data_IF_936899933571
#
_entry.id   IF_936899933571
#
_cell.length_a   1.000
_cell.length_b   1.000
_cell.length_c   1.000
_cell.angle_alpha   90.00
_cell.angle_beta   90.00
_cell.angle_gamma   90.00
#
_symmetry.space_group_name_H-M   'P 1'
#
loop_
_entity.id
_entity.type
_entity.pdbx_description
1 polymer ?
#
# COMPACT_ATOMS: atom_id res chain seq x y z
N UNK A 1 73.85 10.09 -7.29
CA UNK A 1 72.87 10.88 -7.66
C UNK A 1 72.22 10.72 -8.07
N UNK A 2 71.16 10.29 -8.76
CA UNK A 2 69.25 10.45 -8.22
C UNK A 2 69.25 11.50 -8.44
N UNK A 3 68.12 12.03 -9.77
CA UNK A 3 66.86 11.98 -9.94
C UNK A 3 65.91 12.05 -10.76
N UNK A 4 65.40 11.01 -11.39
CA UNK A 4 64.61 11.50 -12.98
C UNK A 4 63.46 11.95 -11.97
N UNK A 5 62.98 13.21 -12.24
CA UNK A 5 61.41 13.41 -12.14
C UNK A 5 60.23 13.23 -12.75
N UNK A 6 60.06 12.06 -12.71
CA UNK A 6 58.66 11.88 -13.40
C UNK A 6 57.03 12.04 -12.66
N UNK A 7 56.69 13.43 -13.55
CA UNK A 7 55.19 13.95 -13.44
C UNK A 7 54.31 13.07 -13.81
N UNK A 8 54.00 12.74 -12.77
CA UNK A 8 52.40 11.91 -12.92
C UNK A 8 51.01 12.76 -13.21
N UNK A 9 51.02 12.76 -13.91
CA UNK A 9 48.97 13.88 -14.15
C UNK A 9 48.16 13.06 -13.55
N UNK A 10 47.54 13.51 -12.68
CA UNK A 10 46.09 12.64 -12.30
C UNK A 10 45.30 13.73 -12.76
N UNK A 11 44.66 12.86 -14.09
CA UNK A 11 43.36 13.09 -14.41
C UNK A 11 42.08 13.11 -13.38
N UNK A 12 41.51 14.08 -13.46
CA UNK A 12 40.29 14.42 -12.63
C UNK A 12 39.50 14.04 -13.26
N UNK A 13 38.45 12.92 -12.93
CA UNK A 13 37.28 12.02 -13.75
C UNK A 13 36.46 12.77 -13.01
N UNK A 14 35.75 14.58 -13.60
CA UNK A 14 34.78 14.61 -12.78
C UNK A 14 33.24 13.64 -13.19
N UNK A 15 33.12 12.73 -12.76
CA UNK A 15 31.62 11.88 -12.68
C UNK A 15 30.71 12.97 -12.42
N UNK A 16 30.17 13.54 -13.29
CA UNK A 16 28.57 14.01 -13.46
C UNK A 16 27.85 12.68 -12.78
N UNK A 17 27.15 12.49 -11.38
CA UNK A 17 25.91 11.81 -10.64
C UNK A 17 25.13 11.91 -11.44
N UNK A 18 24.72 11.10 -12.37
CA UNK A 18 23.27 11.63 -13.34
C UNK A 18 22.46 10.96 -11.74
N UNK A 19 21.16 12.02 -11.25
CA UNK A 19 20.24 10.93 -10.37
C UNK A 19 19.13 10.43 -11.59
N UNK A 20 19.39 8.94 -11.24
CA UNK A 20 18.42 8.38 -11.50
C UNK A 20 16.75 8.68 -11.67
N UNK A 21 16.24 9.03 -13.17
CA UNK A 21 14.93 9.51 -13.19
C UNK A 21 13.75 8.12 -12.22
N UNK A 22 13.29 8.45 -11.42
CA UNK A 22 12.21 7.15 -10.53
C UNK A 22 11.59 6.65 -11.51
N UNK A 23 11.03 5.36 -11.52
CA UNK A 23 10.48 5.00 -12.26
C UNK A 23 8.72 5.16 -12.08
N UNK A 24 8.99 5.91 -10.85
CA UNK A 24 7.22 6.62 -10.67
C UNK A 24 7.11 7.94 -11.44
N UNK A 25 6.16 8.58 -11.51
CA UNK A 25 5.26 9.59 -11.53
C UNK A 25 4.30 10.37 -11.44
N UNK A 26 4.13 11.65 -10.61
CA UNK A 26 2.98 12.30 -10.03
C UNK A 26 1.91 11.64 -10.52
N UNK A 27 0.77 11.84 -10.09
CA UNK A 27 -0.61 11.71 -10.81
C UNK A 27 -1.40 12.44 -9.56
N UNK A 28 -2.54 13.19 -9.70
CA UNK A 28 -3.56 14.14 -9.13
C UNK A 28 -5.08 12.98 -9.56
N UNK A 29 -5.27 12.06 -8.69
CA UNK A 29 -5.90 11.43 -8.45
C UNK A 29 -7.68 12.75 -8.26
N UNK A 30 -8.39 12.21 -9.13
CA UNK A 30 -9.71 13.64 -8.60
C UNK A 30 -11.02 12.67 -8.16
N UNK A 31 -10.91 11.23 -8.48
CA UNK A 31 -11.71 11.06 -7.37
C UNK A 31 -11.64 10.84 -5.69
N UNK A 32 -10.34 10.79 -5.64
CA UNK A 32 -10.32 10.85 -3.76
C UNK A 32 -9.19 12.38 -3.31
N UNK A 33 -9.09 12.93 -4.23
CA UNK A 33 -8.44 14.51 -4.34
C UNK A 33 -7.13 13.83 -3.62
N UNK A 34 -6.13 12.79 -3.66
CA UNK A 34 -4.79 12.75 -2.86
C UNK A 34 -3.98 12.94 -4.77
N UNK A 35 -2.67 13.29 -4.07
CA UNK A 35 -1.83 13.08 -5.36
C UNK A 35 -0.84 11.92 -5.01
N UNK A 36 -0.28 11.14 -5.75
CA UNK A 36 0.22 9.47 -6.09
C UNK A 36 1.46 10.14 -6.53
N UNK A 37 2.63 9.16 -5.98
CA UNK A 37 3.30 8.89 -7.29
C UNK A 37 2.75 7.32 -7.84
N UNK A 38 2.66 7.56 -8.90
CA UNK A 38 2.52 6.54 -9.39
C UNK A 38 3.36 5.45 -10.61
N UNK A 39 3.35 3.91 -10.31
CA UNK A 39 4.10 3.46 -11.20
C UNK A 39 2.95 2.42 -11.79
N UNK A 40 3.24 2.06 -13.25
CA UNK A 40 2.20 1.07 -13.70
C UNK A 40 3.41 -0.10 -14.11
N UNK A 41 2.98 -1.11 -13.99
CA UNK A 41 3.75 -2.93 -14.66
C UNK A 41 3.39 -3.23 -15.67
N UNK A 42 3.90 -4.02 -16.01
CA UNK A 42 3.85 -4.54 -17.70
C UNK A 42 2.20 -5.29 -18.28
N UNK A 43 1.24 -5.66 -16.93
CA UNK A 43 0.56 -5.98 -16.70
C UNK A 43 -0.53 -5.00 -16.62
N UNK A 44 -0.72 -4.04 -16.45
CA UNK A 44 -1.53 -2.98 -16.57
C UNK A 44 -2.05 -2.61 -14.94
N UNK A 45 -1.21 -3.07 -14.26
CA UNK A 45 -1.53 -2.85 -12.89
C UNK A 45 -0.77 -1.82 -12.27
N UNK A 46 -1.83 -0.91 -12.04
CA UNK A 46 -1.25 0.24 -11.20
C UNK A 46 -0.85 0.27 -9.71
N UNK A 47 0.32 1.05 -9.65
CA UNK A 47 0.51 0.98 -8.15
C UNK A 47 0.77 2.61 -7.45
N UNK A 48 0.04 2.84 -6.37
CA UNK A 48 0.29 4.15 -6.28
C UNK A 48 0.12 4.50 -5.23
N UNK A 49 0.90 5.55 -4.50
CA UNK A 49 1.36 5.95 -2.79
C UNK A 49 1.22 7.20 -3.03
N UNK A 50 0.33 7.69 -1.94
CA UNK A 50 0.28 9.09 -0.87
C UNK A 50 1.00 9.38 0.34
N UNK A 51 1.03 10.22 0.83
CA UNK A 51 2.35 9.67 2.05
C UNK A 51 1.62 11.34 2.35
N UNK A 52 1.92 11.46 3.39
CA UNK A 52 1.69 12.55 4.92
C UNK A 52 3.23 14.64 4.20
N UNK A 53 2.70 15.19 3.94
CA UNK A 53 3.68 16.03 3.95
C UNK A 53 4.29 16.44 5.67
N UNK A 54 5.56 16.50 5.41
CA UNK A 54 6.50 16.74 6.41
C UNK A 54 6.70 14.91 7.22
N UNK A 55 6.14 14.18 6.74
CA UNK A 55 6.47 12.54 6.95
C UNK A 55 7.67 12.77 7.73
N UNK A 56 8.34 11.73 8.39
CA UNK A 56 9.14 11.53 9.49
C UNK A 56 10.20 10.60 8.68
N UNK A 57 11.18 10.61 8.60
CA UNK A 57 12.48 9.64 8.42
C UNK A 57 12.76 8.37 8.96
N UNK A 58 12.45 8.43 10.01
CA UNK A 58 12.02 7.46 11.24
C UNK A 58 11.30 7.48 12.16
N UNK A 59 10.78 5.93 12.68
CA UNK A 59 10.00 5.37 13.65
C UNK A 59 8.30 5.21 12.68
N UNK A 60 8.33 5.57 11.14
CA UNK A 60 7.50 5.04 10.79
C UNK A 60 6.53 5.87 10.09
N UNK A 61 5.45 6.05 9.20
CA UNK A 61 4.28 6.98 8.91
C UNK A 61 2.97 6.29 8.43
N UNK A 62 2.24 7.05 8.29
CA UNK A 62 0.99 6.14 7.70
C UNK A 62 1.22 6.91 6.19
N UNK A 63 0.52 5.79 4.95
CA UNK A 63 0.57 5.65 3.82
C UNK A 63 -0.37 5.18 3.02
N UNK A 64 -0.97 5.69 2.05
CA UNK A 64 -2.14 5.79 1.29
C UNK A 64 -1.69 4.49 0.28
N UNK A 65 -2.25 3.66 0.15
CA UNK A 65 -2.00 2.49 -1.28
C UNK A 65 -3.11 2.68 -2.04
N UNK A 66 -2.95 2.33 -3.06
CA UNK A 66 -4.12 2.68 -4.58
C UNK A 66 -3.13 1.21 -5.60
N UNK A 67 -4.40 0.37 -5.29
CA UNK A 67 -3.51 -0.69 -6.40
C UNK A 67 -4.84 -1.00 -7.17
N UNK A 68 -4.39 -0.56 -9.00
CA UNK A 68 -5.96 -0.56 -9.90
C UNK A 68 -5.71 -1.83 -10.77
N UNK A 69 -5.82 -2.87 -10.65
CA UNK A 69 -5.54 -4.11 -11.67
C UNK A 69 -6.95 -3.99 -12.77
N UNK A 70 -6.41 -4.87 -14.00
CA UNK A 70 -7.74 -5.26 -14.90
C UNK A 70 -8.08 -6.66 -14.35
N UNK A 71 -9.26 -6.39 -14.41
CA UNK A 71 -10.17 -7.35 -13.79
C UNK A 71 -10.14 -9.05 -14.77
N UNK A 72 -8.88 -9.56 -14.85
CA UNK A 72 -8.47 -10.74 -15.21
C UNK A 72 -7.08 -10.86 -13.99
N UNK A 73 -6.69 -10.09 -13.55
CA UNK A 73 -6.18 -10.25 -12.47
C UNK A 73 -6.75 -10.86 -11.18
N UNK A 74 -6.26 -12.07 -10.52
CA UNK A 74 -7.06 -12.53 -9.53
C UNK A 74 -6.39 -12.36 -8.10
N UNK A 75 -5.25 -11.49 -8.02
CA UNK A 75 -4.59 -10.89 -6.80
C UNK A 75 -3.17 -10.17 -7.30
N UNK A 76 -3.14 -8.82 -6.55
CA UNK A 76 -2.22 -8.38 -7.23
C UNK A 76 -1.55 -8.13 -5.23
N UNK A 77 -0.32 -7.95 -5.52
CA UNK A 77 0.21 -7.72 -4.46
C UNK A 77 1.88 -6.91 -4.39
N UNK A 78 2.00 -6.14 -3.51
CA UNK A 78 3.07 -5.12 -3.27
C UNK A 78 4.07 -5.16 -1.78
N UNK A 79 5.27 -5.21 -2.25
CA UNK A 79 6.47 -5.55 -1.24
C UNK A 79 6.98 -4.35 -0.87
N UNK A 80 6.43 -3.56 0.59
CA UNK A 80 7.22 -2.97 0.80
C UNK A 80 8.94 -2.35 0.98
N UNK A 81 9.30 -3.51 1.03
CA UNK A 81 11.00 -3.40 1.05
C UNK A 81 11.44 -3.75 -0.33
N UNK A 82 11.04 -4.05 -1.00
CA UNK A 82 11.29 -4.33 -2.32
C UNK A 82 11.63 -5.89 -2.63
N UNK A 83 11.12 -6.55 -1.58
CA UNK A 83 11.58 -8.31 -1.32
C UNK A 83 10.05 -8.79 -0.82
N UNK A 84 10.50 -10.22 -0.90
CA UNK A 84 9.17 -10.91 -1.04
C UNK A 84 9.27 -11.28 1.28
N UNK A 85 10.68 -11.14 1.43
CA UNK A 85 10.99 -11.69 2.39
C UNK A 85 11.34 -10.57 3.67
N UNK A 86 10.87 -10.63 4.99
CA UNK A 86 11.56 -9.92 5.97
C UNK A 86 11.31 -8.30 5.72
N UNK A 87 9.71 -7.90 5.46
CA UNK A 87 9.32 -6.91 4.85
C UNK A 87 7.64 -7.34 4.76
N UNK A 88 6.90 -6.05 5.17
CA UNK A 88 5.40 -5.79 4.82
C UNK A 88 4.61 -5.79 3.44
N UNK A 89 3.83 -7.22 3.59
CA UNK A 89 3.61 -6.98 1.95
C UNK A 89 1.93 -6.52 1.81
N UNK A 90 0.74 -5.67 0.79
CA UNK A 90 -0.08 -5.74 0.77
C UNK A 90 -0.29 -6.61 -0.30
N UNK A 91 -1.09 -7.78 0.00
CA UNK A 91 -2.39 -7.96 -1.13
C UNK A 91 -3.26 -7.90 -1.36
N UNK A 92 -3.82 -7.46 -2.49
CA UNK A 92 -4.89 -7.18 -2.74
C UNK A 92 -5.87 -7.66 -3.81
N UNK A 93 -7.38 -7.93 -3.77
CA UNK A 93 -7.66 -8.93 -5.11
C UNK A 93 -9.36 -8.63 -4.95
N UNK A 94 -10.07 -8.80 -5.98
CA UNK A 94 -11.53 -9.12 -6.17
C UNK A 94 -12.14 -9.77 -5.20
N UNK A 95 -13.21 -9.27 -4.30
CA UNK A 95 -14.29 -10.49 -3.96
C UNK A 95 -15.99 -10.03 -4.43
N UNK A 96 -16.13 -10.61 -5.75
CA UNK A 96 -17.72 -10.23 -5.88
C UNK A 96 -17.63 -8.49 -6.65
N UNK A 97 -18.62 -7.87 -5.56
CA UNK A 97 -18.16 -6.33 -6.32
C UNK A 97 -17.67 -5.65 -5.25
N UNK A 98 -16.39 -6.40 -4.33
CA UNK A 98 -15.90 -5.70 -3.05
C UNK A 98 -14.49 -6.10 -3.58
N UNK A 99 -13.97 -5.46 -2.61
CA UNK A 99 -12.23 -5.75 -3.10
C UNK A 99 -11.76 -5.84 -1.79
N UNK A 100 -10.87 -6.55 -1.65
CA UNK A 100 -10.26 -7.30 0.04
C UNK A 100 -8.44 -6.49 -0.17
N UNK A 101 -8.34 -6.23 0.69
CA UNK A 101 -6.90 -6.17 1.27
C UNK A 101 -6.38 -7.40 2.29
N UNK A 102 -5.01 -7.31 2.63
CA UNK A 102 -4.41 -8.85 2.96
C UNK A 102 -3.31 -8.03 3.29
N UNK A 103 -3.27 -7.92 5.05
CA UNK A 103 -1.19 -7.85 5.40
C UNK A 103 -0.93 -8.86 5.79
N UNK A 104 0.43 -9.01 4.56
CA UNK A 104 1.33 -10.24 5.03
C UNK A 104 2.58 -9.93 5.13
N UNK A 105 3.66 -11.04 5.92
CA UNK A 105 4.83 -10.88 5.73
C UNK A 105 5.68 -12.04 5.93
N UNK A 106 6.20 -12.42 5.49
CA UNK A 106 7.19 -13.90 4.77
C UNK A 106 8.61 -13.72 5.26
N UNK A 107 9.31 -15.06 5.95
CA UNK A 107 10.51 -15.35 6.90
C UNK A 107 11.02 -15.94 5.70
N UNK A 108 10.15 -16.67 4.26
CA UNK A 108 10.72 -17.85 3.56
C UNK A 108 9.92 -17.71 1.94
N UNK A 109 10.30 -18.50 1.17
CA UNK A 109 9.54 -18.38 0.33
C UNK A 109 8.64 -19.82 0.43
N UNK A 110 7.44 -19.00 0.85
CA UNK A 110 6.18 -20.21 0.90
C UNK A 110 4.90 -19.25 1.26
N UNK A 111 3.83 -19.68 1.13
CA UNK A 111 3.00 -18.48 1.06
C UNK A 111 2.98 -17.77 2.40
N UNK A 112 2.75 -16.40 2.23
CA UNK A 112 2.79 -15.57 3.16
C UNK A 112 1.78 -15.89 4.66
N UNK A 113 2.26 -15.50 5.36
CA UNK A 113 0.66 -15.60 6.49
C UNK A 113 0.69 -14.43 6.94
N UNK A 114 -0.57 -14.18 7.31
CA UNK A 114 -0.98 -13.10 7.96
C UNK A 114 -0.14 -12.38 8.71
N UNK A 115 -0.08 -10.75 8.78
CA UNK A 115 1.10 -10.05 9.46
C UNK A 115 -0.06 -9.09 10.54
N UNK A 116 0.29 -9.05 11.47
CA UNK A 116 -0.49 -7.84 12.25
C UNK A 116 0.34 -6.46 12.41
N UNK A 117 1.24 -6.22 12.28
CA UNK A 117 2.39 -5.34 12.58
C UNK A 117 2.23 -4.21 11.14
N UNK A 118 1.30 -4.47 10.31
CA UNK A 118 0.64 -3.47 9.29
C UNK A 118 -0.92 -3.63 9.56
N UNK A 119 -1.50 -2.63 9.31
CA UNK A 119 -2.89 -2.55 9.21
C UNK A 119 -3.81 -1.10 8.26
N UNK A 120 -4.46 -2.19 7.29
CA UNK A 120 -5.06 -1.21 6.50
C UNK A 120 -6.66 -1.00 6.88
N UNK A 121 -6.86 0.67 6.43
CA UNK A 121 -8.02 0.73 6.44
C UNK A 121 -8.44 1.38 5.05
N UNK A 122 -9.50 0.60 4.55
CA UNK A 122 -9.90 0.65 2.86
C UNK A 122 -10.83 1.65 2.97
N UNK A 123 -10.62 2.90 2.08
CA UNK A 123 -11.20 3.98 1.92
C UNK A 123 -12.57 3.97 0.76
N UNK A 124 -13.45 4.41 0.88
CA UNK A 124 -14.50 3.90 0.15
C UNK A 124 -14.30 4.26 -1.16
N UNK A 125 -13.88 5.92 -0.76
CA UNK A 125 -13.90 6.29 -2.45
C UNK A 125 -12.37 5.53 -3.30
N UNK A 126 -12.21 5.78 -4.30
CA UNK A 126 -11.25 5.39 -4.78
C UNK A 126 -11.20 3.69 -4.94
N UNK A 127 -12.05 2.72 -3.69
CA UNK A 127 -12.41 1.48 -4.12
C UNK A 127 -13.68 0.96 -4.62
N UNK A 128 -12.94 0.21 -5.48
CA UNK A 128 -14.28 0.06 -6.34
C UNK A 128 -14.16 -1.46 -7.25
N UNK A 129 -15.21 -1.78 -7.95
CA UNK A 129 -14.88 -3.12 -9.01
C UNK A 129 -15.96 -2.69 -10.35
N UNK A 130 -15.26 -2.54 -11.43
CA UNK A 130 -15.89 -2.53 -12.59
C UNK A 130 -15.68 -3.43 -13.54
N UNK A 131 -16.48 -3.26 -15.25
CA UNK A 131 -16.33 -4.11 -16.07
C UNK A 131 -15.36 -4.30 -16.34
N UNK A 132 -14.02 -3.87 -16.43
CA UNK A 132 -12.46 -3.47 -16.94
C UNK A 132 -11.72 -3.78 -15.75
N UNK A 133 -11.78 -3.36 -14.84
CA UNK A 133 -10.63 -2.93 -13.25
C UNK A 133 -11.36 -3.35 -12.24
N UNK A 134 -10.73 -3.91 -11.07
CA UNK A 134 -10.53 -3.53 -9.61
C UNK A 134 -10.03 -2.50 -9.55
N UNK A 135 -10.13 -1.82 -8.25
CA UNK A 135 -9.08 -0.99 -7.59
C UNK A 135 -9.40 -1.34 -5.96
N UNK A 136 -8.84 -1.06 -5.11
CA UNK A 136 -8.78 -0.57 -3.57
C UNK A 136 -7.94 0.72 -3.50
N UNK A 137 -8.62 0.92 -2.52
CA UNK A 137 -7.68 2.44 -2.11
C UNK A 137 -7.43 2.13 -0.43
N UNK A 138 -6.12 2.55 0.66
CA UNK A 138 -6.59 1.86 1.85
C UNK A 138 -5.28 2.46 2.03
N UNK A 139 -5.56 3.19 3.86
CA UNK A 139 -4.45 3.95 4.16
C UNK A 139 -3.81 2.61 5.32
N UNK A 140 -2.47 3.01 5.52
CA UNK A 140 -2.07 1.33 5.68
C UNK A 140 -0.90 2.24 7.11
N UNK A 141 -1.48 1.60 8.10
CA UNK A 141 -0.62 1.94 9.44
C UNK A 141 0.38 0.49 9.52
N UNK A 142 1.79 1.20 9.98
CA UNK A 142 2.87 0.03 9.92
C UNK A 142 3.48 -0.53 9.00
N UNK A 143 3.03 0.07 7.66
CA UNK A 143 4.08 -0.42 6.24
C UNK A 143 5.28 0.32 5.92
N UNK A 144 5.29 1.13 6.11
CA UNK A 144 6.37 1.94 6.42
C UNK A 144 7.63 2.07 7.33
N UNK A 145 7.37 1.56 8.26
CA UNK A 145 8.57 1.02 9.62
C UNK A 145 8.16 -0.22 9.64
N UNK A 146 9.22 -1.43 9.88
CA UNK A 146 9.26 -2.83 10.23
C UNK A 146 10.52 -3.18 10.79
N UNK A 147 10.57 -4.29 11.23
CA UNK A 147 11.57 -4.76 11.80
C UNK A 147 12.10 -4.49 13.68
N UNK A 148 13.15 -5.18 14.05
CA UNK A 148 13.08 -5.15 15.63
C UNK A 148 14.55 -5.01 15.76
N UNK A 149 15.48 -4.82 17.09
CA UNK A 149 16.92 -4.96 18.00
C UNK A 149 17.15 -6.09 17.31
N UNK A 150 16.58 -6.99 17.01
CA UNK A 150 17.33 -8.59 16.54
C UNK A 150 17.63 -9.01 15.49
N UNK A 151 16.52 -8.11 14.44
CA UNK A 151 16.42 -8.47 12.79
C UNK A 151 17.10 -7.21 12.03
N UNK A 152 17.07 -6.08 13.18
CA UNK A 152 16.91 -4.66 11.81
C UNK A 152 16.02 -4.09 11.96
N UNK A 153 15.91 -3.05 12.23
CA UNK A 153 15.13 -1.92 11.79
C UNK A 153 14.91 -1.29 10.53
N UNK A 154 14.15 -1.56 9.72
CA UNK A 154 13.93 -0.55 8.61
C UNK A 154 12.76 0.54 8.38
N UNK A 155 12.88 1.85 8.10
CA UNK A 155 12.05 2.59 7.86
C UNK A 155 12.47 3.52 6.61
N UNK A 156 11.31 3.45 5.64
CA UNK A 156 11.15 3.96 4.48
C UNK A 156 11.39 5.70 4.41
N UNK A 157 12.25 5.90 3.51
CA UNK A 157 12.45 7.57 3.55
C UNK A 157 11.17 7.97 2.79
N UNK A 158 10.59 9.27 3.48
CA UNK A 158 9.58 9.87 2.66
C UNK A 158 10.07 11.01 2.01
N UNK A 159 11.84 11.13 1.49
CA UNK A 159 12.21 12.19 0.77
C UNK A 159 12.96 11.44 -0.52
N UNK A 160 12.96 10.29 -0.48
CA UNK A 160 13.87 9.48 -1.43
C UNK A 160 13.27 8.57 -2.02
N UNK A 161 13.85 8.01 -2.58
CA UNK A 161 13.39 6.78 -4.20
C UNK A 161 13.70 5.46 -3.16
N UNK A 162 12.43 4.53 -2.86
CA UNK A 162 12.51 3.53 -1.78
C UNK A 162 12.24 2.44 -3.24
N UNK A 163 12.77 1.64 -2.70
CA UNK A 163 12.85 0.27 -3.91
C UNK A 163 11.63 -0.55 -3.27
N UNK A 164 10.67 -1.00 -4.33
CA UNK A 164 9.48 -1.85 -4.12
C UNK A 164 9.24 -2.74 -4.73
N UNK A 165 8.18 -4.01 -5.14
CA UNK A 165 8.34 -5.08 -5.39
C UNK A 165 6.85 -5.44 -5.48
N UNK A 166 6.04 -6.21 -6.79
CA UNK A 166 5.25 -6.39 -6.90
C UNK A 166 5.37 -7.87 -7.43
N UNK A 167 4.53 -8.62 -6.93
CA UNK A 167 4.09 -9.82 -7.98
C UNK A 167 1.95 -9.73 -8.29
N UNK A 168 1.72 -10.98 -9.15
CA UNK A 168 0.65 -11.03 -9.00
C UNK A 168 0.10 -12.40 -9.48
N UNK A 169 -1.49 -12.78 -9.61
CA UNK A 169 -1.45 -14.12 -10.30
C UNK A 169 -2.79 -13.48 -10.67
N UNK A 170 -3.34 -14.59 -12.23
CA UNK A 170 -3.98 -14.48 -12.91
C UNK A 170 -5.33 -15.45 -11.58
N UNK A 171 -4.80 -16.18 -11.12
CA UNK A 171 -5.74 -17.52 -10.27
C UNK A 171 -5.95 -16.47 -8.72
N UNK A 172 -7.23 -16.44 -8.68
CA UNK A 172 -8.24 -16.11 -7.41
C UNK A 172 -7.20 -16.33 -5.85
N UNK A 173 -7.54 -16.34 -4.85
CA UNK A 173 -7.24 -16.61 -3.44
C UNK A 173 -8.37 -18.04 -3.60
N UNK A 174 -7.93 -18.72 -2.74
CA UNK A 174 -9.15 -19.92 -2.71
C UNK A 174 -10.30 -19.49 -1.89
N UNK A 175 -10.18 -18.59 -0.88
CA UNK A 175 -11.62 -18.12 -0.26
C UNK A 175 -11.65 -16.31 -0.41
N UNK A 176 -12.13 -15.94 -1.78
CA UNK A 176 -11.94 -14.84 -1.78
C UNK A 176 -12.75 -13.68 -1.07
N UNK A 177 -13.03 -14.03 0.16
CA UNK A 177 -14.21 -13.30 1.05
C UNK A 177 -13.22 -12.91 1.64
N UNK A 178 -12.40 -14.04 2.49
CA UNK A 178 -11.64 -13.66 3.50
C UNK A 178 -10.20 -13.31 3.75
N UNK A 179 -9.43 -12.19 4.14
CA UNK A 179 -8.52 -11.78 4.09
C UNK A 179 -7.43 -12.28 4.63
N UNK A 180 -7.78 -13.51 5.03
CA UNK A 180 -6.67 -14.51 5.27
C UNK A 180 -6.44 -15.81 4.65
N UNK A 181 -7.46 -15.87 3.25
CA UNK A 181 -6.95 -16.88 2.27
C UNK A 181 -5.63 -17.20 2.02
N UNK A 182 -5.60 -18.55 1.91
CA UNK A 182 -4.93 -19.17 1.11
C UNK A 182 -4.20 -18.56 -0.30
N UNK A 183 -3.41 -18.52 -1.47
CA UNK A 183 -3.34 -19.01 -2.78
C UNK A 183 -1.99 -19.10 -3.04
N UNK A 184 -2.19 -19.49 -4.40
CA UNK A 184 -1.53 -19.99 -5.30
C UNK A 184 0.13 -19.11 -5.14
N UNK A 185 1.08 -19.03 -5.89
CA UNK A 185 2.53 -18.26 -6.44
C UNK A 185 1.78 -17.73 -7.55
N UNK A 186 2.79 -16.51 -7.34
CA UNK A 186 2.50 -15.25 -8.39
C UNK A 186 3.20 -16.38 -9.72
N UNK A 187 2.07 -15.10 -10.77
CA UNK A 187 2.46 -15.73 -12.32
C UNK A 187 3.79 -14.69 -12.89
N UNK A 188 3.70 -14.07 -12.41
CA UNK A 188 5.34 -12.95 -12.32
C UNK A 188 5.37 -11.92 -11.08
N UNK A 189 6.75 -11.41 -11.36
CA UNK A 189 7.07 -10.31 -10.48
C UNK A 189 7.96 -9.43 -10.95
N UNK A 190 7.81 -8.05 -10.21
CA UNK A 190 8.91 -6.86 -10.94
C UNK A 190 9.16 -5.89 -9.65
N UNK A 191 9.90 -5.52 -9.92
CA UNK A 191 10.86 -4.25 -9.11
C UNK A 191 11.08 -3.04 -9.68
N UNK A 192 10.51 -1.90 -8.72
CA UNK A 192 10.84 0.02 -9.79
C UNK A 192 11.22 0.41 -8.43
N UNK A 193 12.06 1.54 -8.50
CA UNK A 193 12.04 2.61 -7.75
C UNK A 193 11.13 3.29 -7.57
N UNK A 194 10.24 3.80 -6.18
CA UNK A 194 9.19 4.72 -5.91
C UNK A 194 9.92 5.86 -5.35
N UNK A 195 9.53 6.93 -5.68
CA UNK A 195 9.92 8.26 -5.37
C UNK A 195 8.51 8.75 -4.41
N UNK A 196 8.85 8.42 -3.27
CA UNK A 196 7.77 9.11 -1.97
C UNK A 196 7.17 10.24 -2.15
N UNK A 197 8.62 11.20 -2.59
CA UNK A 197 8.47 12.65 -2.93
C UNK A 197 7.45 13.16 -3.82
N UNK A 198 7.06 12.53 -4.76
CA UNK A 198 5.72 12.67 -6.00
C UNK A 198 4.48 12.62 -5.39
N UNK A 199 4.51 11.54 -4.29
CA UNK A 199 3.22 11.62 -3.33
C UNK A 199 3.16 12.26 -2.13
N UNK A 200 3.37 13.27 -1.94
CA UNK A 200 3.10 14.12 -1.08
C UNK A 200 1.90 15.18 -0.92
N UNK A 201 1.27 14.80 0.54
CA UNK A 201 -0.50 15.20 0.50
C UNK A 201 -0.43 16.68 1.41
N UNK A 202 -0.10 17.70 1.32
CA UNK A 202 -0.66 18.66 2.36
C UNK A 202 -1.96 18.20 2.97
N UNK A 203 -2.49 18.28 4.07
CA UNK A 203 -3.27 17.62 4.95
C UNK A 203 -3.72 16.64 4.78
N UNK A 204 -2.98 15.27 4.59
CA UNK A 204 -3.15 13.84 3.90
C UNK A 204 -4.30 13.28 5.33
N UNK A 205 -4.10 13.62 6.72
CA UNK A 205 -4.90 13.16 7.82
C UNK A 205 -6.82 13.70 7.07
N UNK A 206 -6.69 15.01 6.90
CA UNK A 206 -8.35 15.25 6.32
C UNK A 206 -9.16 14.64 4.95
N UNK A 207 -7.76 14.29 3.97
CA UNK A 207 -8.05 13.20 2.76
C UNK A 207 -8.68 12.02 3.32
N UNK A 208 -7.80 11.23 4.12
CA UNK A 208 -7.95 10.19 4.44
C UNK A 208 -9.87 10.23 5.20
N UNK A 209 -9.83 10.99 6.05
CA UNK A 209 -11.45 10.80 6.57
C UNK A 209 -12.81 11.18 6.02
N UNK A 210 -12.06 12.63 4.53
CA UNK A 210 -12.83 12.38 3.40
C UNK A 210 -13.48 11.36 2.74
N UNK A 211 -12.09 10.57 2.43
CA UNK A 211 -12.43 9.23 1.34
C UNK A 211 -12.69 7.89 2.40
N UNK A 212 -12.80 7.93 3.58
CA UNK A 212 -13.19 6.70 4.63
C UNK A 212 -14.74 6.47 4.54
N UNK A 213 -15.49 7.31 4.13
CA UNK A 213 -17.07 7.23 3.54
C UNK A 213 -18.25 7.91 4.86
N UNK A 214 -17.71 9.16 5.76
CA UNK A 214 -18.62 9.59 6.49
C UNK A 214 -17.91 11.14 6.72
N UNK A 215 -18.75 11.77 5.47
CA UNK A 215 -18.56 13.36 5.81
C UNK A 215 -19.76 13.69 5.99
N UNK A 216 -20.63 14.66 6.55
CA UNK A 216 -21.37 15.06 8.09
C UNK A 216 -22.74 15.59 6.60
N UNK A 217 -23.96 14.88 6.96
CA UNK A 217 -25.47 15.65 6.70
C UNK A 217 -25.94 15.17 7.31
N UNK A 218 -26.62 16.56 8.15
CA UNK A 218 -27.82 16.79 8.92
C UNK A 218 -27.62 15.89 10.74
N UNK A 219 -27.58 16.50 11.52
CA UNK A 219 -28.25 16.79 13.03
C UNK A 219 -29.56 15.68 12.87
N UNK A 220 -29.70 14.29 13.21
CA UNK A 220 -30.84 14.01 14.15
C UNK A 220 -30.42 13.34 14.98
N UNK A 221 -31.08 13.98 16.16
CA UNK A 221 -31.72 13.99 17.70
C UNK A 221 -32.60 12.60 17.60
N UNK A 222 -32.03 11.47 17.42
CA UNK A 222 -33.16 10.54 17.99
C UNK A 222 -33.68 10.16 19.43
N UNK A 223 -34.08 10.50 19.56
CA UNK A 223 -34.71 9.98 21.24
C UNK A 223 -35.25 8.71 21.15
N UNK A 224 -35.00 8.12 22.47
CA UNK A 224 -34.69 6.72 22.74
C UNK A 224 -36.76 6.44 23.24
N UNK A 225 -37.61 5.74 22.91
CA UNK A 225 -38.99 5.54 23.58
C UNK A 225 -38.61 3.95 23.65
N UNK A 226 -38.32 3.79 25.11
CA UNK A 226 -38.26 2.32 25.91
C UNK A 226 -39.53 1.76 26.33
N UNK A 227 -39.54 0.78 25.02
CA UNK A 227 -40.99 -0.06 25.27
C UNK A 227 -41.12 -1.18 26.01
N UNK A 228 -41.64 -1.41 27.02
CA UNK A 228 -41.38 -2.53 28.79
C UNK A 228 -42.18 -3.67 28.16
N UNK A 229 -41.79 -4.85 27.80
CA UNK A 229 -42.14 -5.94 27.47
C UNK A 229 -42.94 -6.33 29.21
N UNK A 230 -44.16 -6.80 29.49
CA UNK A 230 -44.30 -7.64 29.83
C UNK A 230 -45.00 -9.30 29.33
N UNK A 231 -44.18 -10.17 30.28
CA UNK A 231 -44.78 -11.53 30.25
C UNK A 231 -45.98 -12.05 30.42
N UNK A 232 -46.71 -12.76 29.99
CA UNK A 232 -48.05 -13.12 30.47
C UNK A 232 -48.62 -14.64 29.89
N UNK A 233 -48.60 -15.62 30.76
CA UNK A 233 -48.68 -16.98 30.45
C UNK A 233 -50.00 -17.41 29.50
N UNK A 234 -50.15 -18.40 29.39
CA UNK A 234 -51.53 -19.23 29.15
C UNK A 234 -52.12 -20.23 28.10
N UNK A 235 -51.80 -21.12 27.80
CA UNK A 235 -52.66 -22.32 27.29
C UNK A 235 -54.06 -22.72 28.16
N UNK A 236 -55.37 -22.85 27.54
CA UNK A 236 -56.04 -23.84 27.77
C UNK A 236 -56.21 -24.42 26.63
N UNK A 237 -57.53 -25.64 26.65
CA UNK A 237 -58.13 -26.03 25.78
C UNK A 237 -59.54 -25.61 25.98
#
# INVERSE_FOLDING_TARGET
MRWLSTYVGVAALLGAAYAQDPDSHVVVDTETGFTFGEYISDQGITYRLAIPDQAPTTGGYDAVVQIAAPIAIGWAGMAWGGSMTYNPLTLAWRSGTDVIVSSRFAFGYYVPPPYTGATYTVLKTGTHVNTTHWQITAKCTGCTHWGDDDTGVTDLDPTQQNPLAYAYSTVAPETPASNTSSFGIHDSIGHWYHDFAQGVNPGFAALVTKNEGGGAIGTATATSATASATPSDGCPA
#
